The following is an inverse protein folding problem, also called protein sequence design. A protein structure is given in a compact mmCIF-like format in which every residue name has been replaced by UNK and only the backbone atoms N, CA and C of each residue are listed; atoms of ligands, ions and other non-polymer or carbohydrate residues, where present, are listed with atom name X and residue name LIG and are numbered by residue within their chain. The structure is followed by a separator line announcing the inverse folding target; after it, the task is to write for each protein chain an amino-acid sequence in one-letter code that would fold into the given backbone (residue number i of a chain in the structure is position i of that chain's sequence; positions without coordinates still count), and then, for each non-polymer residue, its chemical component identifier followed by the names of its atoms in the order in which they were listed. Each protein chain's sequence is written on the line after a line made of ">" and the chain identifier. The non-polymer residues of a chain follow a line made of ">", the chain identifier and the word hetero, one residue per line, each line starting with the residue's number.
data_IF_711950104002
#
_entry.id   IF_711950104002
#
_cell.length_a   1.000
_cell.length_b   1.000
_cell.length_c   1.000
_cell.angle_alpha   90.00
_cell.angle_beta   90.00
_cell.angle_gamma   90.00
#
_symmetry.space_group_name_H-M   'P 1'
#
loop_
_entity.id
_entity.type
_entity.pdbx_description
1 polymer ?
#
# COMPACT_ATOMS: atom_id res chain seq x y z
N UNK A 1 1.75 22.40 5.15
CA UNK A 1 0.89 22.03 5.51
C UNK A 1 0.06 23.27 5.20
N UNK A 2 0.00 24.36 6.18
CA UNK A 2 -0.79 25.13 6.25
C UNK A 2 -0.88 25.75 4.49
N UNK A 3 -0.74 25.33 3.62
CA UNK A 3 -0.95 25.57 2.11
C UNK A 3 -1.86 24.62 1.41
N UNK A 4 -1.58 23.13 2.29
CA UNK A 4 -2.70 22.33 1.89
C UNK A 4 -4.24 22.60 2.86
N UNK A 5 -4.13 22.69 3.95
CA UNK A 5 -4.94 22.85 4.71
C UNK A 5 -5.70 24.23 3.77
N UNK A 6 -5.23 25.33 3.64
CA UNK A 6 -5.65 26.30 2.55
C UNK A 6 -6.33 25.95 1.11
N UNK A 7 -5.87 25.33 0.72
CA UNK A 7 -6.40 24.53 -0.83
C UNK A 7 -7.88 23.57 -0.45
N UNK A 8 -7.43 22.65 0.80
CA UNK A 8 -8.76 22.08 1.19
C UNK A 8 -9.81 22.69 1.28
N UNK A 9 -9.40 23.97 2.09
CA UNK A 9 -10.84 24.61 2.88
C UNK A 9 -11.36 25.61 1.38
N UNK A 10 -10.66 26.36 0.19
CA UNK A 10 -10.65 27.09 -0.69
C UNK A 10 -11.63 25.99 -1.68
N UNK A 11 -11.21 24.77 -1.93
CA UNK A 11 -12.43 23.56 -2.80
C UNK A 11 -13.31 23.19 -2.08
N UNK A 12 -13.23 23.19 -0.52
CA UNK A 12 -15.02 22.86 0.46
C UNK A 12 -15.42 23.95 -0.12
N UNK A 13 -15.42 25.35 -0.10
CA UNK A 13 -15.98 26.86 -0.21
C UNK A 13 -16.32 26.81 -1.60
N UNK A 14 -15.47 26.38 -2.25
CA UNK A 14 -16.24 26.41 -4.09
C UNK A 14 -17.26 24.93 -4.41
N UNK A 15 -17.06 24.12 -3.39
CA UNK A 15 -18.14 22.79 -3.38
C UNK A 15 -19.13 22.82 -3.92
N UNK A 16 -20.12 22.69 -5.15
CA UNK A 16 -21.43 22.33 -5.05
C UNK A 16 -21.73 21.16 -3.88
N UNK A 17 -22.84 21.11 -2.99
CA UNK A 17 -23.45 20.09 -2.67
C UNK A 17 -24.47 19.93 -2.84
N UNK A 18 -24.82 18.41 -3.69
CA UNK A 18 -25.98 17.87 -3.65
C UNK A 18 -26.09 16.44 -3.51
N UNK A 19 -27.17 15.82 -3.23
CA UNK A 19 -27.26 14.55 -3.00
C UNK A 19 -26.43 13.56 -3.48
N UNK A 20 -25.54 12.47 -2.76
CA UNK A 20 -24.72 11.70 -3.26
C UNK A 20 -25.40 10.33 -3.62
N UNK A 21 -24.95 9.72 -4.99
CA UNK A 21 -25.30 8.10 -5.09
C UNK A 21 -23.92 7.53 -4.92
N UNK A 22 -24.25 6.51 -5.04
CA UNK A 22 -23.55 5.25 -4.71
C UNK A 22 -23.54 4.15 -5.53
N UNK A 23 -22.20 3.53 -6.57
CA UNK A 23 -23.15 2.31 -7.15
C UNK A 23 -21.25 1.28 -6.66
N UNK A 24 -21.68 0.39 -6.73
CA UNK A 24 -20.62 -0.97 -6.20
C UNK A 24 -20.45 -2.15 -7.11
N UNK A 25 -19.53 -2.37 -7.55
CA UNK A 25 -19.10 -3.99 -7.90
C UNK A 25 -18.00 -4.21 -7.88
N UNK A 26 -17.56 -5.92 -7.52
CA UNK A 26 -16.48 -6.34 -7.59
C UNK A 26 -16.33 -7.95 -7.88
N UNK A 27 -14.92 -8.07 -8.25
CA UNK A 27 -14.94 -9.51 -9.13
C UNK A 27 -13.24 -9.94 -8.20
N UNK A 28 -13.91 -11.30 -7.06
CA UNK A 28 -13.17 -11.88 -6.39
C UNK A 28 -12.49 -13.12 -6.90
N UNK A 29 -12.61 -13.73 -8.32
CA UNK A 29 -12.50 -14.52 -8.40
C UNK A 29 -10.75 -14.69 -9.08
N UNK A 30 -9.63 -14.51 -8.38
CA UNK A 30 -7.89 -14.55 -8.75
C UNK A 30 -7.32 -15.10 -7.78
N UNK A 31 -6.65 -15.85 -8.37
CA UNK A 31 -4.95 -16.38 -7.49
C UNK A 31 -4.03 -15.63 -7.81
N UNK A 32 -3.76 -15.58 -6.48
CA UNK A 32 -2.16 -14.62 -6.46
C UNK A 32 -1.39 -15.78 -7.30
N UNK A 33 -1.08 -16.90 -6.74
CA UNK A 33 0.17 -17.31 -8.03
C UNK A 33 -0.08 -17.37 -9.64
N UNK A 34 -1.44 -17.42 -10.32
CA UNK A 34 -1.59 -17.05 -11.68
C UNK A 34 -1.71 -15.42 -12.50
N UNK A 35 -2.49 -14.87 -11.48
CA UNK A 35 -3.14 -13.41 -12.05
C UNK A 35 -2.37 -12.23 -10.99
N UNK A 36 -1.43 -12.94 -10.01
CA UNK A 36 -0.85 -11.83 -9.21
C UNK A 36 -1.75 -10.76 -8.61
N UNK A 37 -3.02 -10.90 -8.03
CA UNK A 37 -3.93 -10.12 -7.71
C UNK A 37 -4.52 -11.10 -6.28
N UNK A 38 -4.79 -10.79 -5.40
CA UNK A 38 -5.17 -11.03 -3.62
C UNK A 38 -6.63 -11.31 -4.18
N UNK A 39 -7.07 -12.70 -3.33
CA UNK A 39 -8.41 -13.01 -2.67
C UNK A 39 -9.42 -11.60 -3.08
N UNK A 40 -9.75 -10.30 -2.16
CA UNK A 40 -10.11 -9.34 -2.77
C UNK A 40 -10.51 -9.02 -4.09
N UNK A 41 -9.73 -9.46 -5.02
CA UNK A 41 -9.68 -9.03 -5.97
C UNK A 41 -9.88 -7.47 -6.54
N UNK A 42 -10.47 -7.05 -8.03
CA UNK A 42 -10.75 -5.89 -7.97
C UNK A 42 -12.56 -5.31 -8.01
N UNK A 43 -12.81 -4.15 -7.00
CA UNK A 43 -13.56 -3.49 -6.87
C UNK A 43 -13.94 -1.96 -7.16
N UNK A 44 -15.10 -1.63 -7.92
CA UNK A 44 -15.38 -0.35 -8.20
C UNK A 44 -16.17 0.18 -7.38
N UNK A 45 -15.93 1.53 -6.89
CA UNK A 45 -16.84 2.57 -6.15
C UNK A 45 -17.15 3.51 -7.18
N UNK A 46 -18.21 3.60 -7.62
CA UNK A 46 -19.14 4.89 -8.71
C UNK A 46 -19.44 5.62 -7.59
N UNK A 47 -19.33 7.53 -7.67
CA UNK A 47 -20.17 8.48 -6.68
C UNK A 47 -20.26 8.99 -7.91
N UNK A 48 -21.61 9.71 -7.62
CA UNK A 48 -21.94 10.87 -8.28
C UNK A 48 -22.78 11.78 -7.35
N UNK A 49 -22.57 12.87 -7.24
CA UNK A 49 -22.60 14.31 -6.56
C UNK A 49 -22.52 15.41 -7.29
N UNK A 50 -23.60 16.53 -7.38
CA UNK A 50 -23.80 17.20 -7.85
C UNK A 50 -23.61 17.51 -9.71
N UNK A 51 -23.97 17.04 -9.91
CA UNK A 51 -23.90 16.46 -11.41
C UNK A 51 -22.42 15.65 -12.04
N UNK A 52 -21.38 15.23 -10.91
CA UNK A 52 -20.58 14.79 -11.27
C UNK A 52 -20.30 13.16 -10.95
N UNK A 53 -19.56 12.42 -12.37
CA UNK A 53 -19.74 11.00 -12.00
C UNK A 53 -18.16 10.10 -11.54
N UNK A 54 -17.86 10.31 -10.51
CA UNK A 54 -16.52 9.74 -10.45
C UNK A 54 -16.12 8.07 -10.11
N UNK A 55 -15.68 7.62 -10.47
CA UNK A 55 -15.05 5.67 -10.24
C UNK A 55 -13.52 6.00 -9.74
N UNK A 56 -13.77 5.02 -8.61
CA UNK A 56 -12.30 4.61 -8.02
C UNK A 56 -12.31 3.05 -7.80
N UNK A 57 -11.29 2.31 -8.95
CA UNK A 57 -10.87 1.01 -8.94
C UNK A 57 -9.89 0.88 -8.22
N UNK A 58 -9.89 -0.31 -7.38
CA UNK A 58 -9.49 -0.69 -6.58
C UNK A 58 -8.88 -2.17 -6.51
N UNK A 59 -7.35 -2.68 -7.10
CA UNK A 59 -7.51 -3.74 -7.34
C UNK A 59 -6.17 -4.37 -6.01
N UNK A 60 -6.84 -5.15 -5.57
CA UNK A 60 -6.51 -6.09 -4.55
C UNK A 60 -4.30 -6.82 -4.98
N UNK A 61 -3.60 -6.28 -4.00
CA UNK A 61 -2.43 -6.52 -4.87
C UNK A 61 -1.44 -5.47 -4.80
N UNK A 62 0.08 -5.48 -4.92
CA UNK A 62 1.06 -4.97 -4.84
C UNK A 62 0.90 -3.43 -6.01
N UNK A 63 1.63 -2.20 -5.96
CA UNK A 63 1.46 -1.14 -6.89
C UNK A 63 1.54 -1.78 -8.47
N UNK A 64 0.70 -0.88 -9.26
CA UNK A 64 0.73 -0.95 -11.17
C UNK A 64 2.69 -1.44 -11.07
N UNK A 65 2.26 -1.97 -12.41
CA UNK A 65 3.14 -1.46 -12.65
C UNK A 65 3.44 -0.37 -13.60
N UNK A 66 4.67 0.04 -13.92
CA UNK A 66 4.94 1.42 -14.57
C UNK A 66 3.93 1.74 -15.77
N UNK A 67 3.08 2.84 -15.64
CA UNK A 67 3.07 3.11 -17.65
C UNK A 67 1.76 2.06 -17.64
N UNK A 68 1.27 1.70 -16.88
CA UNK A 68 -0.30 0.91 -17.06
C UNK A 68 -1.61 1.50 -16.57
N UNK A 69 -1.03 2.35 -15.39
CA UNK A 69 -2.48 2.72 -14.58
C UNK A 69 -3.05 4.33 -15.64
N UNK A 70 -2.00 4.87 -16.35
CA UNK A 70 -2.78 6.46 -17.08
C UNK A 70 -4.23 5.11 -18.67
N UNK A 71 -2.99 4.53 -18.84
CA UNK A 71 -3.89 3.97 -19.83
C UNK A 71 -5.29 2.93 -19.59
N UNK A 72 -5.38 2.61 -17.99
CA UNK A 72 -6.59 2.45 -17.53
C UNK A 72 -7.42 3.44 -17.37
N UNK A 73 -7.03 4.36 -16.67
CA UNK A 73 -7.78 5.83 -16.15
C UNK A 73 -8.49 6.01 -17.48
N UNK A 74 -7.41 6.54 -18.54
CA UNK A 74 -8.27 6.94 -19.86
C UNK A 74 -9.47 6.36 -20.37
N UNK A 75 -9.19 5.05 -20.01
CA UNK A 75 -9.92 3.69 -20.90
C UNK A 75 -11.36 4.09 -20.09
N UNK A 76 -11.35 3.85 -18.77
CA UNK A 76 -12.37 4.56 -17.45
C UNK A 76 -13.16 6.08 -18.08
N UNK A 77 -12.45 6.81 -18.21
CA UNK A 77 -13.05 8.15 -18.51
C UNK A 77 -13.95 8.32 -19.60
N UNK A 78 -13.92 7.75 -20.74
CA UNK A 78 -14.83 7.29 -21.48
C UNK A 78 -16.31 7.06 -21.10
N UNK A 79 -16.35 6.58 -19.88
CA UNK A 79 -17.86 6.02 -19.07
C UNK A 79 -17.90 7.23 -17.88
N UNK A 80 -16.63 8.37 -17.42
CA UNK A 80 -16.94 9.15 -16.00
C UNK A 80 -16.67 9.84 -16.37
N UNK A 81 -16.68 11.16 -15.24
CA UNK A 81 -15.95 12.02 -15.44
C UNK A 81 -14.56 12.34 -14.63
N UNK A 82 -14.39 11.30 -14.48
CA UNK A 82 -13.16 11.47 -13.47
C UNK A 82 -12.89 9.64 -12.94
N UNK A 83 -11.69 9.20 -13.34
CA UNK A 83 -11.82 7.91 -12.57
C UNK A 83 -10.31 7.72 -12.11
N UNK A 84 -9.84 7.27 -11.38
CA UNK A 84 -9.12 6.98 -10.46
C UNK A 84 -8.43 5.09 -9.88
N UNK A 85 -7.24 4.57 -10.25
CA UNK A 85 -6.97 3.36 -10.27
C UNK A 85 -5.75 3.37 -9.51
N UNK A 86 -6.48 2.44 -8.28
CA UNK A 86 -5.47 2.38 -6.96
C UNK A 86 -5.33 0.60 -6.51
N UNK A 87 -4.26 0.67 -5.58
CA UNK A 87 -4.05 -0.81 -5.81
C UNK A 87 -4.19 -0.92 -3.88
N UNK A 88 -4.39 -1.95 -3.65
CA UNK A 88 -4.52 -2.25 -1.76
C UNK A 88 -2.98 -2.27 -0.84
N UNK A 89 -2.06 -2.64 -1.65
CA UNK A 89 -0.79 -2.30 -1.00
C UNK A 89 -1.09 -3.46 0.52
N UNK A 90 -1.62 -4.09 0.27
CA UNK A 90 -1.81 -5.02 1.84
C UNK A 90 -0.69 -6.01 1.83
N UNK A 91 0.11 -5.92 0.59
CA UNK A 91 1.61 -7.49 1.41
C UNK A 91 1.20 -9.20 1.39
N UNK A 92 -0.58 -9.12 1.12
CA UNK A 92 -1.05 -10.61 0.76
C UNK A 92 -0.21 -10.98 -0.88
N UNK A 93 -0.06 -10.42 -1.31
CA UNK A 93 0.63 -10.85 -2.62
C UNK A 93 1.63 -11.25 -2.36
N UNK A 94 2.88 -10.69 -1.61
CA UNK A 94 3.84 -11.29 -1.66
C UNK A 94 4.88 -12.78 -1.27
N UNK A 95 3.57 -13.48 -0.56
CA UNK A 95 3.40 -14.97 -0.56
C UNK A 95 4.38 -15.72 -1.71
N UNK A 96 4.31 -15.50 -2.95
CA UNK A 96 4.89 -15.68 -3.92
C UNK A 96 6.18 -15.13 -4.86
N UNK A 97 6.34 -15.98 -5.67
CA UNK A 97 7.70 -15.77 -6.37
C UNK A 97 9.08 -14.28 -5.90
N UNK A 98 9.48 -14.54 -5.04
CA UNK A 98 10.78 -13.72 -3.99
C UNK A 98 10.12 -12.00 -4.20
N UNK A 99 8.68 -11.95 -3.70
CA UNK A 99 8.14 -11.12 -2.64
C UNK A 99 7.72 -9.48 -3.71
N UNK A 100 8.31 -9.47 -4.99
CA UNK A 100 7.55 -8.06 -5.53
C UNK A 100 6.09 -8.14 -6.29
N UNK A 101 5.79 -9.02 -6.73
CA UNK A 101 4.53 -9.39 -7.27
C UNK A 101 3.73 -8.20 -7.63
N UNK A 102 3.84 -7.36 -9.10
CA UNK A 102 3.09 -6.24 -9.11
C UNK A 102 2.19 -6.11 -9.92
N UNK A 103 1.09 -5.77 -9.82
CA UNK A 103 -0.09 -5.58 -10.09
C UNK A 103 0.34 -5.69 -11.76
N UNK A 104 -0.15 -6.13 -12.73
CA UNK A 104 0.30 -6.15 -14.46
C UNK A 104 1.08 -7.13 -15.16
N UNK A 105 2.45 -7.82 -13.51
CA UNK A 105 3.54 -8.64 -14.49
C UNK A 105 2.68 -10.09 -14.70
N UNK A 106 1.64 -10.31 -14.44
CA UNK A 106 0.99 -12.26 -14.52
C UNK A 106 -0.89 -11.17 -15.68
N UNK A 107 -1.54 -10.59 -14.99
CA UNK A 107 -2.26 -10.02 -15.53
C UNK A 107 -2.44 -9.06 -16.57
N UNK A 108 -2.68 -9.37 -17.98
CA UNK A 108 -2.09 -8.21 -18.76
C UNK A 108 -2.84 -6.54 -18.74
N UNK A 109 -2.33 -5.69 -19.23
CA UNK A 109 -3.02 -4.44 -19.20
C UNK A 109 -4.55 -4.12 -20.04
N UNK A 110 -4.67 -5.37 -20.98
CA UNK A 110 -5.80 -5.39 -21.62
C UNK A 110 -6.81 -6.49 -20.93
N UNK A 111 -6.65 -7.31 -20.07
CA UNK A 111 -7.75 -7.59 -19.28
C UNK A 111 -7.81 -6.82 -17.77
N UNK A 112 -7.12 -6.24 -17.07
CA UNK A 112 -7.05 -5.62 -16.37
C UNK A 112 -8.63 -4.33 -16.71
N UNK A 113 -8.19 -3.56 -17.81
CA UNK A 113 -8.81 -2.94 -18.22
C UNK A 113 -10.28 -3.08 -18.18
N UNK A 114 -10.81 -4.48 -19.45
CA UNK A 114 -11.40 -5.01 -19.70
C UNK A 114 -12.43 -5.03 -18.32
N UNK A 115 -12.24 -6.15 -17.24
CA UNK A 115 -12.72 -6.48 -16.42
C UNK A 115 -12.66 -4.77 -15.63
N UNK A 116 -12.33 -4.25 -15.17
CA UNK A 116 -12.23 -2.98 -14.70
C UNK A 116 -13.55 -2.14 -15.13
N UNK A 117 -13.82 -2.15 -16.89
CA UNK A 117 -14.54 -1.58 -17.43
C UNK A 117 -16.29 -1.96 -16.75
N UNK A 118 -15.97 -3.54 -17.35
CA UNK A 118 -17.50 -4.34 -16.72
C UNK A 118 -17.54 -4.14 -16.02
N UNK A 119 -16.93 -3.83 -14.42
CA UNK A 119 -17.02 -3.65 -13.16
C UNK A 119 -17.78 -2.43 -12.96
N UNK A 120 -17.05 -1.25 -13.41
CA UNK A 120 -17.25 0.60 -13.51
C UNK A 120 -19.23 0.02 -14.28
N UNK A 121 -19.27 -0.86 -15.65
CA UNK A 121 -20.57 -0.08 -16.21
C UNK A 121 -21.41 -1.05 -15.00
N UNK A 122 -21.10 -1.79 -14.29
CA UNK A 122 -22.12 -2.24 -13.14
C UNK A 122 -22.80 -1.97 -12.11
N UNK A 123 -21.47 -1.11 -11.61
CA UNK A 123 -21.45 -0.16 -10.30
C UNK A 123 -21.81 1.18 -11.10
N UNK A 124 -21.85 1.72 -12.26
CA UNK A 124 -22.69 2.82 -12.60
C UNK A 124 -24.83 2.41 -12.72
N UNK A 125 -24.52 1.04 -13.10
CA UNK A 125 -26.17 0.35 -13.25
C UNK A 125 -26.50 0.50 -11.11
N UNK A 126 -25.62 0.27 -10.44
CA UNK A 126 -26.26 0.37 -9.02
C UNK A 126 -26.04 1.43 -8.29
N UNK A 127 -26.39 2.40 -8.93
CA UNK A 127 -26.27 4.04 -8.29
C UNK A 127 -27.53 4.19 -7.72
N UNK A 128 -27.39 4.54 -6.38
CA UNK A 128 -28.55 4.85 -5.85
C UNK A 128 -28.50 5.96 -4.49
N UNK A 129 -28.85 6.81 -4.30
CA UNK A 129 -28.76 7.57 -2.82
C UNK A 129 -28.33 7.09 -1.66
N UNK A 130 -27.64 7.15 -0.88
CA UNK A 130 -27.00 7.49 0.06
C UNK A 130 -26.62 8.37 0.97
N UNK A 131 -27.21 7.79 2.21
CA UNK A 131 -26.51 8.89 3.60
C UNK A 131 -25.16 7.97 4.12
N UNK A 132 -24.43 9.69 4.00
CA UNK A 132 -22.64 9.09 4.52
C UNK A 132 -22.97 9.54 5.99
N UNK A 133 -22.09 8.77 6.87
CA UNK A 133 -21.31 8.78 8.31
C UNK A 133 -20.41 8.49 8.43
N UNK A 134 -19.67 9.31 9.51
CA UNK A 134 -18.26 8.78 9.62
C UNK A 134 -18.54 8.43 11.15
N UNK A 135 -17.49 7.69 11.69
CA UNK A 135 -17.24 7.51 13.20
C UNK A 135 -15.46 7.47 13.29
N UNK A 136 -15.25 7.37 13.92
CA UNK A 136 -13.64 7.37 14.89
C UNK A 136 -13.86 6.37 15.57
N UNK A 137 -12.81 5.28 15.62
CA UNK A 137 -12.92 3.90 17.03
C UNK A 137 -11.72 3.93 17.48
N UNK A 138 -11.16 3.94 18.43
CA UNK A 138 -10.30 3.32 19.04
C UNK A 138 -10.12 1.73 19.18
N UNK A 139 -8.96 1.17 18.26
CA UNK A 139 -9.01 -0.14 18.35
C UNK A 139 -7.70 -0.63 19.32
N UNK A 140 -8.04 -1.09 20.41
CA UNK A 140 -6.95 -1.05 21.27
C UNK A 140 -5.62 -2.37 21.62
N UNK A 141 -6.40 -3.32 20.80
CA UNK A 141 -5.24 -4.65 20.18
C UNK A 141 -4.99 -4.76 18.89
N UNK A 142 -4.27 -3.68 18.10
CA UNK A 142 -3.99 -4.19 16.97
C UNK A 142 -2.70 -3.93 16.91
N UNK A 143 -1.64 -4.92 16.85
CA UNK A 143 -0.25 -5.31 16.66
C UNK A 143 -0.04 -4.61 15.50
N UNK A 144 0.34 -3.27 15.73
CA UNK A 144 0.82 -2.67 14.17
C UNK A 144 2.66 -2.62 14.33
N UNK A 145 3.07 -2.21 13.67
CA UNK A 145 4.92 -2.18 13.43
C UNK A 145 4.84 -0.58 13.57
N UNK A 146 4.92 -0.29 14.74
CA UNK A 146 4.99 1.18 15.25
C UNK A 146 6.51 1.99 14.91
N UNK A 147 6.58 2.87 15.11
CA UNK A 147 7.73 3.65 14.97
C UNK A 147 9.07 3.12 15.87
N UNK A 148 8.11 3.19 17.45
CA UNK A 148 8.81 2.18 18.58
C UNK A 148 9.64 1.13 17.96
N UNK A 149 8.79 0.03 17.38
CA UNK A 149 9.40 -0.92 17.05
C UNK A 149 10.79 -1.09 16.23
N UNK A 150 10.78 -0.17 14.99
CA UNK A 150 12.18 -0.07 14.33
C UNK A 150 13.11 0.72 15.32
N UNK A 151 12.16 1.82 15.88
CA UNK A 151 13.58 2.61 17.12
C UNK A 151 14.21 0.74 17.96
N UNK A 152 13.55 0.18 18.72
CA UNK A 152 13.70 -0.54 18.91
C UNK A 152 14.70 -1.38 18.59
N UNK A 153 14.37 -1.72 16.84
CA UNK A 153 15.28 -3.02 16.33
C UNK A 153 17.00 -2.04 16.03
N UNK A 154 16.45 -0.54 16.24
CA UNK A 154 17.77 0.04 15.83
C UNK A 154 19.16 -0.12 17.06
N UNK A 155 18.27 0.17 17.84
CA UNK A 155 19.10 0.19 19.62
C UNK A 155 19.39 -1.10 19.57
N UNK A 156 18.74 -2.19 19.13
CA UNK A 156 19.36 -3.53 19.50
C UNK A 156 20.09 -4.42 18.66
N UNK A 157 20.68 -3.49 17.52
CA UNK A 157 21.41 -3.82 16.42
C UNK A 157 22.64 -2.61 16.88
N UNK A 158 22.68 -1.69 17.80
CA UNK A 158 23.65 -0.80 18.06
C UNK A 158 24.30 -1.20 19.42
N UNK A 159 23.38 -2.12 19.67
CA UNK A 159 24.09 -2.72 21.57
C UNK A 159 24.66 -4.08 20.79
N UNK A 160 24.10 -4.46 20.30
CA UNK A 160 24.53 -6.14 19.10
C UNK A 160 26.26 -5.55 18.85
N UNK A 161 26.45 -4.87 18.25
CA UNK A 161 27.77 -3.87 17.60
C UNK A 161 28.46 -3.47 18.72
N UNK A 162 27.87 -2.82 19.99
CA UNK A 162 28.33 -2.41 20.85
C UNK A 162 29.51 -3.74 21.32
N UNK A 163 28.92 -4.68 21.86
CA UNK A 163 29.23 -5.93 22.73
C UNK A 163 30.12 -6.22 22.18
N UNK A 164 29.63 -7.08 20.39
CA UNK A 164 30.48 -7.49 19.42
C UNK A 164 31.89 -6.47 19.57
N UNK A 165 31.97 -5.00 19.20
CA UNK A 165 33.07 -4.52 18.83
C UNK A 165 34.39 -4.62 20.73
N UNK A 166 33.69 -4.35 21.52
CA UNK A 166 34.23 -4.57 22.74
C UNK A 166 35.32 -5.64 23.25
N UNK A 167 34.09 -6.89 22.75
CA UNK A 167 34.51 -8.52 22.87
C UNK A 167 35.81 -8.35 22.11
N UNK A 168 35.58 -7.98 20.45
CA UNK A 168 36.76 -8.29 19.96
C UNK A 168 37.67 -7.62 20.63
N UNK A 169 37.99 -6.21 20.50
CA UNK A 169 39.05 -5.44 21.25
C UNK A 169 39.78 -5.99 22.89
N UNK A 170 38.69 -6.34 23.41
CA UNK A 170 39.21 -7.10 25.32
C UNK A 170 40.07 -8.50 24.50
N UNK A 171 39.68 -9.01 23.73
CA UNK A 171 40.28 -10.79 23.01
C UNK A 171 41.49 -9.99 22.35
N UNK A 172 41.39 -9.70 21.67
CA UNK A 172 43.26 -8.67 20.78
C UNK A 172 43.81 -8.66 21.91
N UNK A 173 43.29 -7.78 22.80
CA UNK A 173 44.44 -7.42 23.95
C UNK A 173 45.26 -8.26 24.76
N UNK A 174 43.94 -9.27 25.02
CA UNK A 174 44.65 -10.15 26.18
C UNK A 174 45.07 -10.99 25.40
N UNK A 175 45.22 -11.78 23.92
CA UNK A 175 46.25 -12.45 23.47
C UNK A 175 47.08 -11.88 23.34
N UNK A 176 47.43 -10.11 23.10
CA UNK A 176 48.72 -9.53 23.14
C UNK A 176 49.49 -9.58 24.63
N UNK A 177 48.85 -9.28 25.09
CA UNK A 177 49.46 -9.53 26.41
C UNK A 177 50.02 -11.10 27.08
N UNK A 178 49.10 -11.81 26.61
CA UNK A 178 49.48 -13.30 26.71
C UNK A 178 51.03 -13.26 26.10
N UNK A 179 50.76 -13.10 24.28
CA UNK A 179 51.90 -12.94 23.56
C UNK A 179 53.43 -12.51 24.11
N UNK A 180 53.00 -11.26 24.41
CA UNK A 180 53.97 -10.43 25.21
C UNK A 180 54.67 -11.54 26.26
N UNK A 181 53.80 -11.64 27.16
CA UNK A 181 54.15 -12.67 28.67
C UNK A 181 54.96 -13.87 28.50
N UNK A 182 54.39 -14.33 27.21
CA UNK A 182 54.96 -15.55 26.66
C UNK A 182 56.79 -15.23 26.14
N UNK A 183 57.06 -14.14 25.32
CA UNK A 183 58.49 -13.87 25.12
C UNK A 183 58.97 -13.15 26.01
N UNK A 184 58.53 -12.91 26.96
CA UNK A 184 59.20 -12.22 28.22
C UNK A 184 59.81 -12.89 29.15
N UNK A 185 58.95 -14.46 29.38
CA UNK A 185 59.87 -15.84 29.95
C UNK A 185 60.04 -16.36 29.23
N UNK A 186 60.47 -16.49 27.91
CA UNK A 186 61.14 -17.82 27.31
C UNK A 186 62.93 -16.59 27.57
N UNK A 187 63.38 -17.83 28.25
CA UNK A 187 65.17 -17.42 28.21
C UNK A 187 66.07 -17.41 26.90
#
# INVERSE_FOLDING_TARGET
>A
MRDVQAAVGAAQAAATVGPLEIGTAARTHYRIGTDGIGPLGIRVLVTRAAGSTSAYVLIDGNNLLVGMRDPMVRSLETLVDRAEVLTTDNHVVHEVDGGINPVGERASLERLTEESTELLREAIRDLAPVGVRSAAVDLPEVSVLAPSFTARLLTSLSDTMAIFSNALVSTFLLLLAVSTAVLLVKP
#
